data_IF_762799775614
#
_entry.id   IF_762799775614
#
_cell.length_a   1.000
_cell.length_b   1.000
_cell.length_c   1.000
_cell.angle_alpha   90.00
_cell.angle_beta   90.00
_cell.angle_gamma   90.00
#
_symmetry.space_group_name_H-M   'P 1'
#
loop_
_entity.id
_entity.type
_entity.pdbx_description
1 polymer ?
#
# COMPACT_ATOMS: atom_id res chain seq x y z
N UNK A 1 29.03 27.16 6.26
CA UNK A 1 28.55 26.11 7.08
C UNK A 1 27.60 25.38 6.89
N UNK A 2 26.90 26.60 8.36
CA UNK A 2 25.34 26.42 8.28
C UNK A 2 24.31 25.65 7.37
N UNK A 3 24.48 26.91 6.01
CA UNK A 3 23.59 26.36 4.92
C UNK A 3 23.20 24.66 3.95
N UNK A 4 24.92 24.22 4.52
CA UNK A 4 25.51 23.23 4.19
C UNK A 4 24.64 21.77 4.32
N UNK A 5 24.71 22.11 5.83
CA UNK A 5 23.95 21.13 6.82
C UNK A 5 22.51 21.31 6.80
N UNK A 6 22.02 22.32 6.51
CA UNK A 6 20.47 22.31 6.34
C UNK A 6 19.71 21.99 5.23
N UNK A 7 21.01 21.84 3.82
CA UNK A 7 20.56 21.29 2.57
C UNK A 7 20.49 19.94 2.54
N UNK A 8 21.30 19.40 3.25
CA UNK A 8 21.36 17.92 3.67
C UNK A 8 20.58 17.07 3.75
N UNK A 9 19.69 17.89 5.54
CA UNK A 9 18.70 17.46 5.98
C UNK A 9 17.53 17.58 5.22
N UNK A 10 17.14 18.65 4.48
CA UNK A 10 15.95 18.91 3.98
C UNK A 10 15.99 17.83 2.71
N UNK A 11 16.92 16.97 2.20
CA UNK A 11 17.02 16.02 1.34
C UNK A 11 16.91 14.41 2.24
N UNK A 12 17.49 14.32 3.61
CA UNK A 12 17.10 13.26 4.12
C UNK A 12 15.96 13.11 4.36
N UNK A 13 14.96 14.24 5.18
CA UNK A 13 13.90 13.91 5.32
C UNK A 13 12.61 14.36 4.12
N UNK A 14 13.01 14.72 2.88
CA UNK A 14 12.21 14.60 1.57
C UNK A 14 12.35 13.29 1.40
N UNK A 15 13.42 12.46 1.32
CA UNK A 15 13.53 10.75 0.75
C UNK A 15 12.90 10.22 2.21
N UNK A 16 12.97 10.30 3.30
CA UNK A 16 12.22 9.59 3.87
C UNK A 16 10.90 9.87 4.00
N UNK A 17 10.13 11.02 3.58
CA UNK A 17 8.87 11.41 3.30
C UNK A 17 8.57 10.07 2.13
N UNK A 18 9.16 10.18 1.39
CA UNK A 18 8.92 9.50 -0.16
C UNK A 18 9.37 7.91 0.03
N UNK A 19 10.18 7.13 0.98
CA UNK A 19 9.91 6.40 1.30
C UNK A 19 8.97 5.30 1.94
N UNK A 20 8.90 6.36 3.25
CA UNK A 20 7.57 6.09 4.05
C UNK A 20 6.25 5.74 3.51
N UNK A 21 6.00 7.09 2.47
CA UNK A 21 4.92 7.06 1.77
C UNK A 21 4.62 5.48 0.79
N UNK A 22 5.78 5.27 0.36
CA UNK A 22 5.91 4.39 -0.43
C UNK A 22 5.28 2.85 0.39
N UNK A 23 5.75 2.84 1.38
CA UNK A 23 5.61 1.59 2.42
C UNK A 23 4.29 1.63 2.65
N UNK A 24 3.59 3.04 3.36
CA UNK A 24 1.95 3.01 3.43
C UNK A 24 1.32 2.95 2.41
N UNK A 25 1.62 3.33 0.80
CA UNK A 25 0.42 3.02 0.12
C UNK A 25 -0.14 1.20 -0.11
N UNK A 26 0.58 0.21 -0.15
CA UNK A 26 0.12 -1.00 -0.18
C UNK A 26 -0.32 -1.40 0.76
N UNK A 27 -0.02 -0.61 2.27
CA UNK A 27 -0.32 -1.75 3.72
C UNK A 27 -1.61 -2.31 3.64
N UNK A 28 -2.73 -1.30 3.05
CA UNK A 28 -4.05 -2.01 3.27
C UNK A 28 -4.42 -3.19 2.46
N UNK A 29 -3.57 -3.68 1.44
CA UNK A 29 -3.78 -4.80 1.17
C UNK A 29 -3.19 -6.15 1.77
N UNK A 30 -2.03 -5.99 2.93
CA UNK A 30 -2.08 -6.50 3.56
C UNK A 30 -2.01 -6.59 5.05
N UNK A 31 -2.75 -5.89 5.62
CA UNK A 31 -2.69 -6.08 6.82
C UNK A 31 -4.74 -5.92 7.08
N UNK A 32 -5.40 -6.30 6.16
CA UNK A 32 -6.68 -6.28 5.90
C UNK A 32 -7.06 -7.44 6.96
N UNK A 33 -8.83 -7.23 7.82
CA UNK A 33 -9.30 -8.28 8.42
C UNK A 33 -9.50 -9.31 7.66
N UNK A 34 -9.50 -10.76 7.74
CA UNK A 34 -10.06 -11.18 6.60
C UNK A 34 -11.21 -12.32 7.41
N UNK A 35 -12.12 -12.75 6.42
CA UNK A 35 -13.14 -14.04 6.92
C UNK A 35 -12.45 -14.98 6.69
N UNK A 36 -12.31 -16.13 7.35
CA UNK A 36 -11.60 -17.49 7.64
C UNK A 36 -12.57 -18.10 7.12
N UNK A 37 -12.64 -18.55 5.82
CA UNK A 37 -13.09 -19.44 4.87
C UNK A 37 -11.65 -20.98 4.87
N UNK A 38 -12.31 -21.89 4.60
CA UNK A 38 -11.61 -23.06 4.40
C UNK A 38 -11.88 -23.51 2.93
N UNK A 39 -10.55 -22.79 2.00
CA UNK A 39 -11.23 -22.91 0.38
C UNK A 39 -10.11 -24.49 0.10
N UNK A 40 -10.75 -25.11 -0.59
CA UNK A 40 -10.11 -26.23 -1.04
C UNK A 40 -10.00 -25.88 -2.72
N UNK A 41 -9.03 -25.27 -3.12
CA UNK A 41 -9.01 -25.01 -4.79
C UNK A 41 -8.10 -26.35 -5.30
N UNK A 42 -8.58 -27.07 -5.66
CA UNK A 42 -7.69 -28.21 -6.52
C UNK A 42 -6.93 -27.74 -7.72
N UNK A 43 -5.90 -28.53 -8.18
CA UNK A 43 -5.25 -27.96 -9.61
C UNK A 43 -4.42 -26.94 -9.82
N UNK A 44 -4.72 -26.04 -10.95
CA UNK A 44 -3.33 -25.14 -11.16
C UNK A 44 -3.84 -23.65 -10.37
N UNK A 45 -4.87 -23.45 -10.22
CA UNK A 45 -5.50 -22.08 -9.45
C UNK A 45 -4.85 -22.57 -8.34
N UNK A 46 -5.46 -23.84 -7.46
CA UNK A 46 -4.64 -23.97 -6.02
C UNK A 46 -3.17 -24.29 -5.87
N UNK A 47 -2.65 -24.67 -6.72
CA UNK A 47 -0.95 -23.95 -6.85
C UNK A 47 -0.97 -22.53 -6.75
N UNK A 48 -1.62 -21.95 -7.37
CA UNK A 48 -1.13 -20.28 -7.51
C UNK A 48 -1.86 -19.67 -6.22
N UNK A 49 -2.71 -20.16 -5.59
CA UNK A 49 -3.30 -19.56 -4.35
C UNK A 49 -2.04 -19.60 -3.13
N UNK A 50 -1.73 -20.74 -3.39
CA UNK A 50 -1.03 -21.34 -2.49
C UNK A 50 0.39 -21.24 -2.30
N UNK A 51 1.20 -20.66 -3.65
CA UNK A 51 1.90 -19.47 -4.00
C UNK A 51 2.14 -18.32 -3.14
N UNK A 52 0.86 -17.55 -3.89
CA UNK A 52 0.58 -15.83 -3.51
C UNK A 52 -0.50 -15.47 -2.99
N UNK A 53 -1.11 -16.83 -2.46
CA UNK A 53 -2.38 -16.61 -1.43
C UNK A 53 -3.45 -15.99 -1.95
N UNK A 54 -3.87 -16.09 -3.70
CA UNK A 54 -4.57 -14.97 -4.26
C UNK A 54 -5.22 -16.46 -5.07
N UNK A 55 -6.42 -16.57 -5.38
CA UNK A 55 -7.32 -17.50 -5.99
C UNK A 55 -7.75 -16.16 -7.61
N UNK A 56 -7.29 -16.78 -8.41
CA UNK A 56 -7.33 -15.16 -9.73
C UNK A 56 -8.96 -15.11 -10.18
N UNK A 57 -9.61 -16.33 -10.18
CA UNK A 57 -10.87 -16.42 -10.91
C UNK A 57 -11.90 -15.94 -9.46
N UNK A 58 -11.54 -15.90 -8.67
CA UNK A 58 -12.37 -15.36 -7.54
C UNK A 58 -12.21 -13.87 -6.90
N UNK A 59 -10.68 -13.15 -7.64
CA UNK A 59 -10.28 -11.89 -7.01
C UNK A 59 -11.05 -11.12 -7.32
N UNK A 60 -11.33 -9.97 -6.66
CA UNK A 60 -11.97 -9.10 -6.78
C UNK A 60 -11.31 -8.20 -5.47
N UNK A 61 -11.84 -6.50 -5.85
CA UNK A 61 -10.91 -5.26 -5.32
C UNK A 61 -12.43 -4.62 -5.63
N UNK A 62 -12.81 -3.73 -4.72
CA UNK A 62 -13.45 -2.58 -4.39
C UNK A 62 -13.24 -1.59 -3.39
N UNK A 63 -13.15 -0.19 -3.88
CA UNK A 63 -13.45 1.16 -3.54
C UNK A 63 -14.21 1.38 -2.19
N UNK A 64 -14.49 1.22 -1.07
CA UNK A 64 -15.68 2.38 -0.46
C UNK A 64 -15.21 3.56 -0.47
N UNK A 65 -15.74 4.42 -1.35
CA UNK A 65 -15.02 6.23 -0.90
C UNK A 65 -15.57 6.66 0.36
N UNK A 66 -16.97 5.68 0.85
CA UNK A 66 -17.90 6.74 1.86
C UNK A 66 -16.90 6.29 3.04
N UNK A 67 -16.85 4.90 3.24
CA UNK A 67 -15.76 4.48 4.51
C UNK A 67 -14.50 4.96 4.54
N UNK A 68 -14.01 5.06 3.55
CA UNK A 68 -12.59 5.39 2.94
C UNK A 68 -12.08 4.11 3.39
N UNK A 69 -12.47 3.11 2.55
CA UNK A 69 -12.13 1.40 2.16
C UNK A 69 -11.53 0.57 1.80
N UNK A 70 -11.02 -0.34 1.41
CA UNK A 70 -10.36 -1.07 0.32
C UNK A 70 -11.56 -2.53 0.72
N UNK A 71 -12.08 -2.82 0.02
CA UNK A 71 -12.62 -4.23 0.60
C UNK A 71 -12.04 -5.06 -0.34
N UNK A 72 -11.78 -6.12 -0.68
CA UNK A 72 -11.28 -6.92 -1.52
C UNK A 72 -11.35 -8.37 -1.12
N UNK A 73 -11.23 -9.46 -2.14
CA UNK A 73 -11.48 -11.00 -1.80
C UNK A 73 -10.29 -11.46 -2.55
N UNK A 74 -9.64 -12.40 -1.94
CA UNK A 74 -8.64 -13.28 -2.54
C UNK A 74 -8.98 -14.59 -3.09
N UNK A 75 -10.23 -14.24 -3.28
CA UNK A 75 -11.30 -15.75 -3.72
C UNK A 75 -11.58 -16.72 -3.21
N UNK A 76 -11.15 -16.34 -1.88
CA UNK A 76 -11.58 -17.85 -0.94
C UNK A 76 -12.06 -17.00 0.39
N UNK A 77 -11.30 -15.59 0.84
CA UNK A 77 -11.47 -14.52 1.95
C UNK A 77 -11.85 -13.13 1.66
N UNK A 78 -13.32 -12.50 2.08
CA UNK A 78 -13.15 -11.26 2.23
C UNK A 78 -12.56 -10.67 3.03
N UNK A 79 -11.74 -9.51 2.87
CA UNK A 79 -11.11 -8.74 3.47
C UNK A 79 -11.44 -7.02 3.25
N UNK A 80 -11.23 -6.63 4.57
CA UNK A 80 -11.38 -5.26 4.59
C UNK A 80 -10.57 -4.36 5.09
N UNK A 81 -9.91 -3.35 5.16
CA UNK A 81 -9.05 -2.57 5.01
C UNK A 81 -9.76 -0.60 5.38
N UNK A 82 -8.71 -0.20 6.18
CA UNK A 82 -9.19 1.34 5.92
C UNK A 82 -7.76 2.07 4.59
N UNK A 83 -7.89 2.88 3.92
CA UNK A 83 -7.69 3.48 3.04
C UNK A 83 -6.72 4.72 3.51
N UNK A 84 -6.75 4.71 5.01
CA UNK A 84 -5.82 6.02 5.33
C UNK A 84 -4.57 5.71 5.41
N UNK A 85 -4.04 4.74 5.78
CA UNK A 85 -2.39 4.50 5.56
C UNK A 85 -2.24 4.82 4.16
N UNK A 86 -2.70 4.18 3.11
CA UNK A 86 -2.53 4.72 1.58
C UNK A 86 -2.81 6.30 1.35
N UNK A 87 -3.83 7.15 2.21
CA UNK A 87 -3.78 8.27 1.65
C UNK A 87 -2.79 8.81 2.46
N UNK A 88 -2.27 8.39 3.35
CA UNK A 88 -1.03 9.32 4.40
C UNK A 88 0.05 9.07 3.55
N UNK A 89 0.11 7.39 2.97
CA UNK A 89 1.66 7.16 2.03
C UNK A 89 1.56 7.66 0.53
N UNK A 90 0.56 8.34 0.12
CA UNK A 90 0.79 8.61 -0.99
C UNK A 90 0.89 10.42 -1.08
N UNK A 91 0.35 11.09 -0.27
CA UNK A 91 0.15 12.67 0.00
C UNK A 91 2.07 12.60 1.09
N UNK A 92 2.57 11.88 1.57
CA UNK A 92 3.85 11.89 2.20
C UNK A 92 4.68 11.31 1.13
N UNK A 93 4.57 10.64 0.27
CA UNK A 93 5.11 10.62 -1.42
C UNK A 93 5.39 11.55 -1.90
N UNK A 94 4.36 12.30 -2.33
CA UNK A 94 3.88 13.60 -3.02
C UNK A 94 5.05 14.43 -2.79
N UNK A 95 4.81 14.45 -1.17
CA UNK A 95 5.31 15.67 -0.53
C UNK A 95 7.11 15.98 -0.42
N UNK A 96 7.35 14.43 -0.18
CA UNK A 96 9.05 13.68 -0.77
C UNK A 96 9.22 14.39 -1.98
N UNK A 97 8.62 13.57 -2.79
CA UNK A 97 9.30 14.22 -3.97
C UNK A 97 8.88 15.63 -4.83
N UNK A 98 8.05 15.61 -4.38
CA UNK A 98 8.18 17.45 -4.67
C UNK A 98 9.24 18.38 -4.32
N UNK A 99 9.46 17.59 -2.83
CA UNK A 99 10.96 18.18 -2.14
C UNK A 99 11.60 18.57 -2.64
N UNK A 100 11.95 17.11 -3.63
CA UNK A 100 13.38 16.40 -4.07
C UNK A 100 13.20 17.57 -5.01
N UNK A 101 12.51 17.43 -6.20
CA UNK A 101 12.11 18.25 -7.28
C UNK A 101 12.14 19.20 -7.35
N UNK A 102 12.46 20.62 -5.90
CA UNK A 102 12.46 21.77 -5.93
C UNK A 102 13.84 22.02 -5.47
N UNK A 103 14.26 21.04 -4.56
CA UNK A 103 15.47 21.08 -4.50
C UNK A 103 16.85 20.98 -5.39
N UNK A 104 16.34 20.56 -6.73
CA UNK A 104 17.00 20.31 -7.78
C UNK A 104 16.57 21.66 -8.66
N UNK A 105 16.30 22.55 -8.54
CA UNK A 105 16.40 23.52 -9.39
C UNK A 105 17.01 24.63 -8.90
#
# INVERSE_FOLDING_TARGET
>A
MSTTLHSRRVRYLAWLCALVGLVLVPLPFLTGTSTLAACEFGGFYGAVYDAVGIYPPGYTVDIDWSDLQVVWSDGCNGHVSSLVPSLLGGTLSLVGVGALGWLRR
#
